data_IF_528870855499
#
_entry.id   IF_528870855499
#
_cell.length_a   1.000
_cell.length_b   1.000
_cell.length_c   1.000
_cell.angle_alpha   90.00
_cell.angle_beta   90.00
_cell.angle_gamma   90.00
#
_symmetry.space_group_name_H-M   'P 1'
#
loop_
_entity.id
_entity.type
_entity.pdbx_description
1 polymer ?
#
# COMPACT_ATOMS: atom_id res chain seq x y z
N UNK A 1 34.60 16.98 1.01
CA UNK A 1 33.82 17.23 2.54
C UNK A 1 32.92 17.42 2.75
N UNK A 2 31.91 17.96 2.47
CA UNK A 2 30.15 18.44 2.34
C UNK A 2 29.37 17.43 2.77
N UNK A 3 29.33 16.38 2.18
CA UNK A 3 27.95 15.45 2.12
C UNK A 3 27.43 14.57 3.73
N UNK A 4 28.55 14.93 4.87
CA UNK A 4 28.32 14.08 5.87
C UNK A 4 26.99 15.23 6.79
N UNK A 5 27.95 16.39 6.92
CA UNK A 5 26.90 17.06 7.97
C UNK A 5 25.05 17.52 6.97
N UNK A 6 25.17 17.57 5.67
CA UNK A 6 23.85 17.67 5.01
C UNK A 6 23.00 16.32 5.20
N UNK A 7 23.52 15.28 5.33
CA UNK A 7 23.01 13.95 5.38
C UNK A 7 22.63 14.31 6.73
N UNK A 8 23.50 14.23 7.78
CA UNK A 8 22.91 14.31 9.12
C UNK A 8 21.30 15.15 9.94
N UNK A 9 21.65 16.67 9.12
CA UNK A 9 20.88 17.71 9.10
C UNK A 9 19.07 17.55 8.45
N UNK A 10 19.09 16.84 7.52
CA UNK A 10 18.23 16.33 6.42
C UNK A 10 17.68 15.16 7.43
N UNK A 11 18.31 14.41 8.23
CA UNK A 11 17.74 12.86 8.67
C UNK A 11 17.26 13.25 9.94
N UNK A 12 17.78 14.44 10.82
CA UNK A 12 17.32 15.47 11.66
C UNK A 12 16.10 15.48 11.74
N UNK A 13 16.10 16.38 10.57
CA UNK A 13 14.74 17.28 10.23
C UNK A 13 13.59 16.32 9.91
N UNK A 14 13.81 15.30 9.15
CA UNK A 14 13.08 14.10 8.99
C UNK A 14 12.57 13.58 10.45
N UNK A 15 13.27 13.02 11.11
CA UNK A 15 13.14 12.69 12.24
C UNK A 15 12.02 13.56 13.02
N UNK A 16 12.09 14.94 13.11
CA UNK A 16 11.43 15.63 14.11
C UNK A 16 9.85 15.85 13.40
N UNK A 17 9.61 15.52 11.57
CA UNK A 17 8.49 15.48 11.53
C UNK A 17 8.11 14.64 11.44
N UNK A 18 8.33 13.09 11.94
CA UNK A 18 8.27 11.78 12.01
C UNK A 18 7.58 12.04 13.41
N UNK A 19 8.02 12.77 14.40
CA UNK A 19 7.86 12.74 15.69
C UNK A 19 6.31 13.63 15.80
N UNK A 20 6.56 14.59 15.33
CA UNK A 20 5.39 15.41 15.27
C UNK A 20 4.45 14.47 14.56
N UNK A 21 4.17 13.80 13.41
CA UNK A 21 3.28 13.13 12.68
C UNK A 21 2.73 11.81 14.12
N UNK A 22 3.52 11.41 14.99
CA UNK A 22 3.23 10.51 16.38
C UNK A 22 2.32 11.04 17.21
N UNK A 23 3.21 12.20 17.69
CA UNK A 23 2.38 12.73 18.77
C UNK A 23 0.94 13.52 18.17
N UNK A 24 0.63 13.99 16.92
CA UNK A 24 -0.37 14.56 16.23
C UNK A 24 -2.03 13.46 16.75
N UNK A 25 -2.69 14.65 17.58
CA UNK A 25 -3.90 13.72 17.98
C UNK A 25 -5.33 13.59 16.77
N UNK A 26 -4.72 14.05 15.31
CA UNK A 26 -5.72 14.03 14.29
C UNK A 26 -5.54 11.91 14.13
N UNK A 27 -7.11 11.97 13.83
CA UNK A 27 -7.22 10.36 12.81
C UNK A 27 -6.86 10.67 11.98
N UNK A 28 -6.84 11.65 10.87
CA UNK A 28 -6.06 11.36 9.36
C UNK A 28 -4.74 12.60 8.88
N UNK A 29 -3.98 12.61 8.73
CA UNK A 29 -2.99 13.56 8.52
C UNK A 29 -2.76 12.90 6.74
N UNK A 30 -2.55 13.70 5.68
CA UNK A 30 -2.09 14.02 4.59
C UNK A 30 -1.08 14.92 4.22
N UNK A 31 0.27 14.29 3.86
CA UNK A 31 1.57 15.01 2.97
C UNK A 31 0.98 15.06 1.77
N UNK A 32 1.54 16.21 0.99
CA UNK A 32 1.96 16.13 -0.02
C UNK A 32 3.72 16.24 -0.33
N UNK A 33 4.16 15.99 -1.27
CA UNK A 33 5.60 15.90 -1.64
C UNK A 33 5.76 15.40 -2.87
N UNK A 34 6.32 16.25 -3.35
CA UNK A 34 7.08 16.19 -5.05
C UNK A 34 7.76 14.92 -4.90
N UNK A 35 8.48 14.50 -5.74
CA UNK A 35 9.47 13.12 -5.96
C UNK A 35 10.94 14.08 -5.65
N UNK A 36 11.67 12.81 -4.96
CA UNK A 36 13.03 13.41 -4.64
C UNK A 36 12.75 14.13 -3.32
N UNK A 37 11.83 14.12 -2.18
CA UNK A 37 11.81 14.86 -0.96
C UNK A 37 11.80 14.12 -0.27
N UNK A 38 11.37 13.45 -0.15
CA UNK A 38 12.01 12.59 0.94
C UNK A 38 10.90 11.49 1.61
N UNK A 39 9.62 11.26 0.77
CA UNK A 39 8.41 10.78 1.82
C UNK A 39 8.83 9.26 2.19
N UNK A 40 9.95 8.54 1.40
CA UNK A 40 10.10 7.38 1.91
C UNK A 40 10.71 7.29 2.62
N UNK A 41 11.80 8.33 3.12
CA UNK A 41 12.58 8.38 4.04
C UNK A 41 11.94 8.66 5.59
N UNK A 42 10.49 9.52 5.19
CA UNK A 42 9.91 10.13 6.28
C UNK A 42 8.91 8.40 6.96
N UNK A 43 8.53 7.72 5.93
CA UNK A 43 8.03 6.78 6.17
C UNK A 43 8.60 5.63 7.04
N UNK A 44 9.86 5.66 6.65
CA UNK A 44 11.29 4.95 7.53
C UNK A 44 11.30 5.38 8.68
N UNK A 45 11.88 6.71 8.59
CA UNK A 45 11.75 7.75 9.95
C UNK A 45 11.25 7.49 11.20
N UNK A 46 9.50 7.41 10.92
CA UNK A 46 8.63 6.67 11.38
C UNK A 46 8.38 5.72 11.89
N UNK A 47 8.99 4.75 10.88
CA UNK A 47 8.81 3.05 11.49
C UNK A 47 10.45 3.16 12.61
N UNK A 48 11.26 3.81 12.71
CA UNK A 48 12.40 3.57 13.45
C UNK A 48 11.58 4.52 14.67
N UNK A 49 11.40 5.22 15.06
CA UNK A 49 10.77 5.87 15.97
C UNK A 49 9.41 5.02 16.55
N UNK A 50 8.94 3.97 16.05
CA UNK A 50 8.38 3.08 16.67
C UNK A 50 8.47 1.67 17.70
N UNK A 51 8.30 2.18 18.72
CA UNK A 51 8.81 1.35 20.13
C UNK A 51 8.47 -0.17 19.62
N UNK A 52 6.92 0.29 19.35
CA UNK A 52 5.96 -0.90 19.19
C UNK A 52 5.73 -1.59 17.76
N UNK A 53 5.65 -2.23 17.30
CA UNK A 53 5.84 -2.84 15.53
C UNK A 53 4.06 -2.77 15.43
N UNK A 54 3.43 -1.10 15.15
CA UNK A 54 1.96 -1.45 16.10
C UNK A 54 1.14 -0.20 14.30
N UNK A 55 1.98 0.06 13.91
CA UNK A 55 1.72 0.59 12.24
C UNK A 55 1.98 -0.42 11.14
N UNK A 56 0.68 -0.69 10.53
CA UNK A 56 1.03 -1.41 8.87
C UNK A 56 1.07 -0.46 7.92
N UNK A 57 2.22 -0.86 6.99
CA UNK A 57 2.69 0.37 5.84
C UNK A 57 2.49 -0.30 4.76
N UNK A 58 1.81 0.85 3.62
CA UNK A 58 1.94 0.44 2.40
C UNK A 58 3.62 1.62 2.19
N UNK A 59 4.70 0.92 1.76
CA UNK A 59 5.89 1.89 0.93
C UNK A 59 6.29 0.63 0.00
N UNK A 60 7.71 1.38 -0.68
CA UNK A 60 8.24 -0.08 -1.44
C UNK A 60 9.21 -1.31 -0.47
N UNK A 61 9.18 -1.04 0.67
CA UNK A 61 9.99 -2.25 1.50
C UNK A 61 8.32 -3.47 1.99
N UNK A 62 7.03 -2.45 1.49
CA UNK A 62 5.82 -3.75 1.53
C UNK A 62 5.69 -4.18 0.00
N UNK A 63 6.26 -3.24 -1.13
CA UNK A 63 6.24 -3.96 -2.42
C UNK A 63 7.16 -5.03 -2.42
N UNK A 64 8.23 -5.03 -1.43
CA UNK A 64 9.37 -6.01 -1.63
C UNK A 64 8.81 -7.06 -1.06
N UNK A 65 7.75 -7.15 -0.55
CA UNK A 65 7.16 -8.11 -0.03
C UNK A 65 6.91 -9.80 -1.22
N UNK A 66 6.17 -9.04 -1.66
CA UNK A 66 5.83 -9.68 -3.06
C UNK A 66 6.51 -9.36 -4.48
N UNK A 67 7.50 -10.36 -4.60
CA UNK A 67 8.68 -10.78 -5.51
C UNK A 67 8.01 -11.38 -6.92
N UNK A 68 8.60 -11.01 -7.82
CA UNK A 68 8.47 -12.21 -9.37
C UNK A 68 9.68 -13.35 -9.38
N UNK A 69 9.58 -14.47 -9.40
CA UNK A 69 9.83 -15.33 -9.52
C UNK A 69 9.33 -15.43 -11.43
N UNK A 70 10.27 -15.02 -12.49
CA UNK A 70 10.53 -15.24 -13.55
C UNK A 70 11.10 -16.40 -13.66
N UNK A 71 11.02 -17.81 -13.76
CA UNK A 71 11.52 -18.83 -14.40
C UNK A 71 12.38 -18.72 -15.94
N UNK A 72 13.29 -17.66 -15.91
CA UNK A 72 13.92 -17.52 -17.54
C UNK A 72 14.38 -18.23 -18.23
N UNK A 73 14.23 -19.64 -17.16
CA UNK A 73 15.75 -20.92 -18.05
C UNK A 73 14.46 -21.63 -18.78
N UNK A 74 12.91 -22.19 -18.16
CA UNK A 74 11.79 -23.03 -18.99
C UNK A 74 10.45 -21.89 -19.13
N UNK A 75 10.32 -21.04 -19.10
CA UNK A 75 9.35 -20.14 -19.31
C UNK A 75 8.31 -20.69 -18.96
N UNK A 76 8.04 -21.73 -17.90
CA UNK A 76 7.19 -22.38 -17.40
C UNK A 76 6.07 -22.03 -16.07
N UNK A 77 6.62 -21.29 -15.82
CA UNK A 77 6.47 -20.64 -14.57
C UNK A 77 6.45 -19.34 -14.21
N UNK A 78 5.34 -18.79 -13.97
CA UNK A 78 5.07 -16.97 -13.66
C UNK A 78 4.30 -16.68 -12.16
N UNK A 79 5.48 -16.79 -11.53
CA UNK A 79 4.66 -16.93 -10.05
C UNK A 79 4.96 -15.54 -9.27
N UNK A 80 4.68 -15.01 -8.34
CA UNK A 80 4.82 -13.97 -7.75
C UNK A 80 4.71 -14.44 -6.42
N UNK A 81 5.63 -14.78 -5.71
CA UNK A 81 6.25 -15.25 -4.25
C UNK A 81 5.83 -14.32 -3.09
N UNK A 82 5.49 -14.65 -2.15
CA UNK A 82 5.19 -14.06 -1.20
C UNK A 82 6.49 -13.99 -0.11
N UNK A 83 7.07 -13.32 0.56
CA UNK A 83 8.32 -13.47 1.59
C UNK A 83 7.51 -13.69 3.17
N UNK A 84 8.18 -14.58 4.14
CA UNK A 84 8.10 -13.71 5.62
C UNK A 84 7.71 -12.49 5.98
N UNK A 85 6.54 -12.31 6.74
CA UNK A 85 6.44 -11.43 7.35
C UNK A 85 4.86 -11.33 8.01
N UNK A 86 4.56 -10.51 8.87
CA UNK A 86 3.63 -10.37 10.03
C UNK A 86 2.54 -9.92 9.08
N UNK A 87 2.56 -9.26 7.57
CA UNK A 87 1.42 -8.76 7.28
C UNK A 87 0.75 -9.88 6.48
N UNK A 88 1.29 -10.77 6.18
CA UNK A 88 0.68 -11.97 5.47
C UNK A 88 0.41 -13.22 6.75
N UNK A 89 0.24 -12.53 8.08
CA UNK A 89 -0.39 -13.11 9.14
C UNK A 89 -1.84 -13.69 9.13
N UNK A 90 -2.64 -13.22 7.95
CA UNK A 90 -4.08 -13.41 7.63
C UNK A 90 -4.55 -14.93 7.10
N UNK A 91 -3.14 -15.19 6.40
CA UNK A 91 -2.77 -16.91 5.71
C UNK A 91 -2.84 -17.71 7.39
N UNK A 92 -2.17 -17.43 8.65
CA UNK A 92 -2.52 -18.28 10.14
C UNK A 92 -3.70 -18.70 10.32
N UNK A 93 -4.93 -18.40 9.82
CA UNK A 93 -6.23 -18.79 10.19
C UNK A 93 -7.18 -18.83 9.57
N UNK A 94 -8.32 -17.76 9.40
CA UNK A 94 -9.75 -18.04 8.84
C UNK A 94 -9.13 -17.39 6.92
N UNK A 95 -8.15 -17.28 6.71
CA UNK A 95 -7.70 -16.72 5.79
C UNK A 95 -8.04 -17.26 4.40
N UNK A 96 -9.25 -18.01 4.23
CA UNK A 96 -10.10 -17.98 3.19
C UNK A 96 -10.65 -16.80 2.57
N UNK A 97 -11.41 -15.68 3.32
CA UNK A 97 -11.58 -14.63 3.07
C UNK A 97 -10.89 -13.83 2.43
N UNK A 98 -9.61 -13.91 2.77
CA UNK A 98 -8.21 -12.50 1.96
C UNK A 98 -8.29 -12.60 0.21
N UNK A 99 -8.77 -14.02 -0.20
CA UNK A 99 -8.84 -14.05 -1.69
C UNK A 99 -10.06 -13.06 -2.32
N UNK A 100 -11.11 -13.77 -1.57
CA UNK A 100 -12.10 -12.46 -2.00
C UNK A 100 -12.32 -11.47 -1.86
N UNK A 101 -11.90 -10.92 -0.84
CA UNK A 101 -11.77 -9.77 -0.43
C UNK A 101 -10.92 -8.65 -0.99
N UNK A 102 -9.58 -9.36 -1.81
CA UNK A 102 -8.62 -8.85 -2.56
C UNK A 102 -9.14 -8.79 -4.23
N UNK A 103 -9.80 -10.06 -4.09
CA UNK A 103 -10.69 -10.24 -5.61
C UNK A 103 -11.50 -8.81 -6.00
N UNK A 104 -12.33 -9.06 -4.80
CA UNK A 104 -13.55 -7.81 -4.97
C UNK A 104 -13.42 -6.40 -4.87
N UNK A 105 -12.46 -6.29 -4.71
CA UNK A 105 -10.97 -4.96 -4.82
C UNK A 105 -10.59 -4.70 -6.13
N UNK A 106 -9.88 -5.94 -6.43
CA UNK A 106 -9.02 -6.05 -7.77
C UNK A 106 -9.94 -6.20 -9.32
N UNK A 107 -11.06 -6.62 -8.86
CA UNK A 107 -12.13 -7.06 -10.33
C UNK A 107 -12.82 -5.27 -10.62
N UNK A 108 -12.42 -4.26 -9.94
CA UNK A 108 -12.94 -2.91 -10.25
C UNK A 108 -11.50 -2.38 -11.16
N UNK A 109 -10.43 -2.57 -11.09
CA UNK A 109 -9.20 -2.09 -11.58
C UNK A 109 -9.11 -2.77 -12.78
N UNK A 110 -9.01 -3.61 -13.24
CA UNK A 110 -8.32 -4.80 -14.17
C UNK A 110 -9.09 -6.26 -13.91
N UNK A 111 -8.57 -7.36 -15.23
CA UNK A 111 -9.25 -8.08 -16.12
C UNK A 111 -9.15 -9.60 -15.80
N UNK A 112 -7.89 -9.67 -14.87
CA UNK A 112 -7.36 -10.72 -14.72
C UNK A 112 -7.84 -11.40 -13.43
N UNK A 113 -7.83 -12.93 -12.95
CA UNK A 113 -7.42 -13.82 -11.65
C UNK A 113 -6.48 -14.16 -10.87
N UNK A 114 -6.51 -14.28 -10.13
CA UNK A 114 -5.42 -14.96 -9.21
C UNK A 114 -5.87 -16.06 -8.65
N UNK A 115 -4.72 -16.80 -8.24
CA UNK A 115 -5.00 -17.83 -6.94
C UNK A 115 -3.71 -17.93 -6.09
N UNK A 116 -3.69 -18.22 -4.59
CA UNK A 116 -2.70 -18.15 -3.86
C UNK A 116 -2.38 -19.49 -2.94
N UNK A 117 -1.51 -20.25 -3.50
CA UNK A 117 -0.37 -21.40 -2.78
C UNK A 117 -0.07 -20.88 -1.34
N UNK A 118 -0.84 -21.07 -0.20
CA UNK A 118 -0.37 -20.68 0.64
C UNK A 118 0.73 -21.46 1.26
N UNK A 119 0.64 -22.76 0.85
CA UNK A 119 2.10 -23.76 1.40
C UNK A 119 3.60 -23.49 0.70
N UNK A 120 3.15 -22.77 -0.94
CA UNK A 120 4.36 -22.53 -1.30
C UNK A 120 4.77 -21.29 -1.52
N UNK A 121 4.05 -20.28 -0.90
CA UNK A 121 3.74 -18.96 -0.74
C UNK A 121 3.91 -18.40 -2.05
N UNK A 122 3.09 -18.55 -3.20
CA UNK A 122 2.79 -18.45 -4.25
C UNK A 122 1.51 -17.79 -5.31
N UNK A 123 1.41 -16.57 -5.76
CA UNK A 123 0.47 -16.38 -6.22
C UNK A 123 0.83 -16.90 -7.84
N UNK A 124 -0.30 -17.43 -8.42
CA UNK A 124 -0.72 -17.57 -9.90
C UNK A 124 -1.48 -16.70 -10.21
N UNK A 125 -1.57 -15.91 -11.33
CA UNK A 125 -2.69 -14.99 -11.93
C UNK A 125 -3.44 -16.09 -13.36
N UNK A 126 -4.36 -15.58 -13.95
CA UNK A 126 -5.23 -16.11 -14.76
C UNK A 126 -6.19 -15.14 -15.78
N UNK A 127 -6.65 -15.54 -17.17
CA UNK A 127 -7.28 -14.44 -17.20
C UNK A 127 -8.71 -15.33 -18.39
N UNK A 128 -9.71 -15.16 -18.38
CA UNK A 128 -10.45 -15.21 -19.44
C UNK A 128 -10.39 -14.87 -20.98
N UNK A 129 -10.26 -15.20 -21.97
CA UNK A 129 -10.42 -15.30 -22.87
C UNK A 129 -11.40 -15.80 -24.34
N UNK A 130 -11.70 -15.37 -25.10
CA UNK A 130 -12.61 -15.65 -25.70
C UNK A 130 -11.77 -16.08 -27.39
N UNK A 131 -12.05 -17.52 -27.40
CA UNK A 131 -11.40 -18.07 -28.85
C UNK A 131 -12.62 -18.85 -29.47
N UNK A 132 -12.75 -18.05 -30.45
CA UNK A 132 -14.06 -19.11 -31.60
C UNK A 132 -15.44 -19.08 -30.78
N UNK A 133 -15.81 -17.85 -29.81
CA UNK A 133 -16.92 -17.70 -29.22
C UNK A 133 -16.90 -18.91 -28.09
N UNK A 134 -16.03 -19.07 -27.75
CA UNK A 134 -15.84 -20.47 -26.41
C UNK A 134 -15.04 -19.00 -25.58
N UNK A 135 -15.64 -19.19 -24.03
CA UNK A 135 -15.04 -18.97 -22.78
C UNK A 135 -13.48 -20.02 -22.74
N UNK A 136 -12.07 -19.81 -22.77
CA UNK A 136 -11.00 -20.45 -22.15
C UNK A 136 -10.31 -19.35 -21.10
N UNK A 137 -9.62 -20.74 -20.29
CA UNK A 137 -8.73 -19.59 -18.96
C UNK A 137 -8.18 -19.89 -19.25
N UNK A 138 -7.02 -19.07 -19.16
CA UNK A 138 -5.49 -18.83 -19.67
C UNK A 138 -4.88 -19.04 -18.17
N UNK A 139 -3.97 -20.03 -17.89
CA UNK A 139 -3.68 -19.66 -16.04
C UNK A 139 -1.86 -19.54 -16.51
N UNK A 140 -1.16 -19.26 -15.58
CA UNK A 140 0.22 -18.74 -15.12
C UNK A 140 0.57 -17.40 -16.48
N UNK A 141 -0.11 -16.77 -16.32
CA UNK A 141 -0.04 -14.95 -17.12
C UNK A 141 0.59 -14.55 -16.31
N UNK A 142 1.86 -14.05 -17.61
CA UNK A 142 2.52 -12.40 -17.24
C UNK A 142 1.96 -11.44 -16.72
N UNK A 143 1.35 -10.59 -15.75
CA UNK A 143 0.51 -9.37 -15.72
C UNK A 143 1.67 -8.00 -16.00
N UNK A 144 1.28 -7.31 -16.28
CA UNK A 144 2.31 -6.11 -16.28
C UNK A 144 2.40 -5.10 -14.86
N UNK A 145 3.62 -4.48 -14.90
CA UNK A 145 3.69 -3.68 -13.80
C UNK A 145 2.96 -2.68 -13.17
N UNK A 146 2.00 -2.45 -13.91
CA UNK A 146 0.89 -1.56 -13.60
C UNK A 146 -0.50 -2.12 -12.81
N UNK A 147 -0.54 -3.49 -13.45
CA UNK A 147 -1.42 -4.95 -12.65
C UNK A 147 -0.92 -5.17 -11.71
N UNK A 148 0.70 -5.87 -11.16
CA UNK A 148 1.10 -5.82 -10.35
C UNK A 148 1.08 -4.65 -9.22
N UNK A 149 1.04 -3.79 -8.93
CA UNK A 149 0.92 -2.40 -8.04
C UNK A 149 -0.42 -2.93 -7.73
N UNK A 150 -1.00 -2.49 -8.69
CA UNK A 150 -2.77 -2.80 -8.30
C UNK A 150 -3.33 -3.98 -7.65
N UNK A 151 -2.52 -4.95 -7.65
CA UNK A 151 -2.63 -6.48 -6.61
C UNK A 151 -1.98 -5.72 -5.25
N UNK A 152 -1.28 -5.79 -5.63
CA UNK A 152 -0.34 -5.18 -4.36
C UNK A 152 -1.48 -4.54 -3.47
N UNK A 153 -1.76 -3.30 -3.89
CA UNK A 153 -2.04 -2.50 -3.49
C UNK A 153 -3.11 -3.06 -3.14
N UNK A 154 -4.61 -3.39 -4.08
CA UNK A 154 -5.48 -4.48 -3.44
C UNK A 154 -5.66 -5.27 -2.33
N UNK A 155 -4.71 -5.76 -2.54
CA UNK A 155 -4.23 -6.94 -0.88
C UNK A 155 -3.38 -5.97 0.33
N UNK A 156 -2.92 -4.94 0.30
CA UNK A 156 -2.57 -3.84 1.45
C UNK A 156 -4.49 -3.46 1.55
N UNK A 157 -5.48 -3.21 0.91
CA UNK A 157 -6.54 -2.56 1.53
C UNK A 157 -7.59 -3.61 2.18
N UNK A 158 -7.38 -4.92 1.41
CA UNK A 158 -8.16 -6.20 1.69
C UNK A 158 -7.38 -6.63 3.49
N UNK A 159 -6.03 -6.30 3.70
CA UNK A 159 -5.95 -6.37 5.45
C UNK A 159 -5.59 -5.29 5.64
N UNK A 160 -5.79 -3.46 4.84
CA UNK A 160 -6.34 -2.66 5.68
C UNK A 160 -7.50 -2.82 6.63
N UNK A 161 -8.30 -2.99 5.90
CA UNK A 161 -9.84 -3.49 6.13
C UNK A 161 -9.91 -3.94 7.73
N UNK A 162 -9.60 -5.47 7.36
CA UNK A 162 -9.43 -6.26 8.69
C UNK A 162 -8.73 -5.53 9.84
N UNK A 163 -7.46 -4.58 9.73
CA UNK A 163 -7.34 -3.71 10.67
C UNK A 163 -8.20 -2.43 11.30
N UNK A 164 -9.26 -2.16 10.91
CA UNK A 164 -10.12 -1.27 10.67
C UNK A 164 -11.70 -2.11 11.29
N UNK A 165 -11.58 -3.01 11.11
CA UNK A 165 -12.78 -4.29 11.51
C UNK A 165 -12.62 -5.04 12.70
N UNK A 166 -11.11 -4.70 13.33
CA UNK A 166 -10.56 -5.18 14.52
C UNK A 166 -10.58 -6.32 14.44
N UNK A 167 -10.17 -7.21 13.21
CA UNK A 167 -10.15 -8.64 13.36
C UNK A 167 -8.46 -8.99 14.32
N UNK A 168 -8.83 -10.24 14.99
CA UNK A 168 -7.18 -10.35 15.69
C UNK A 168 -5.82 -10.36 15.43
N UNK A 169 -5.97 -11.01 14.11
CA UNK A 169 -4.70 -11.29 13.33
C UNK A 169 -3.66 -9.60 12.92
N UNK A 170 -4.79 -8.29 13.37
CA UNK A 170 -4.49 -6.82 12.89
C UNK A 170 -4.43 -6.41 14.04
N UNK A 171 -5.31 -6.74 15.21
CA UNK A 171 -5.61 -5.76 16.60
C UNK A 171 -4.34 -5.53 16.80
N UNK A 172 -3.27 -5.88 16.80
CA UNK A 172 -1.80 -4.56 16.64
C UNK A 172 -1.60 -3.71 15.75
N UNK A 173 -2.56 -3.16 15.13
CA UNK A 173 -2.61 -2.15 14.04
C UNK A 173 -3.28 -1.13 14.68
N UNK A 174 -2.15 -0.13 15.04
CA UNK A 174 -2.62 1.25 15.91
C UNK A 174 -2.75 2.15 14.63
N UNK A 175 -1.79 2.38 13.96
CA UNK A 175 -1.51 3.18 13.18
C UNK A 175 -1.41 2.12 11.53
N UNK A 176 -2.13 3.18 10.27
CA UNK A 176 -1.69 2.71 8.82
C UNK A 176 -1.45 3.89 8.24
N UNK A 177 -0.01 3.95 7.80
CA UNK A 177 1.09 4.40 6.97
C UNK A 177 1.33 4.20 5.22
N UNK A 178 0.55 5.27 4.77
CA UNK A 178 0.31 4.91 2.89
C UNK A 178 1.72 6.18 2.77
N UNK A 179 2.51 5.23 2.06
CA UNK A 179 3.17 6.17 0.97
C UNK A 179 3.53 5.75 -0.38
N UNK A 180 3.13 7.01 -1.30
CA UNK A 180 2.68 6.71 -2.81
C UNK A 180 2.16 5.81 -3.46
N UNK A 181 0.58 5.58 -2.55
CA UNK A 181 0.07 4.21 -2.78
C UNK A 181 -0.24 4.43 -4.31
N UNK A 182 0.19 5.08 -5.35
CA UNK A 182 0.01 4.75 -6.51
C UNK A 182 1.16 5.23 -7.25
N UNK A 183 1.58 4.40 -8.61
CA UNK A 183 2.69 4.87 -9.21
C UNK A 183 2.19 4.37 -10.46
N UNK A 184 1.82 5.13 -11.69
CA UNK A 184 1.85 4.94 -12.83
C UNK A 184 0.58 4.24 -13.28
N UNK A 185 -0.78 4.85 -12.94
CA UNK A 185 -1.85 4.68 -12.64
C UNK A 185 -2.84 5.59 -13.63
N UNK A 186 -3.62 5.42 -14.73
CA UNK A 186 -4.35 6.56 -15.30
C UNK A 186 -5.24 7.01 -14.29
N UNK A 187 -5.92 8.32 -14.91
CA UNK A 187 -6.52 9.27 -14.16
C UNK A 187 -7.67 8.78 -13.52
N UNK A 188 -8.45 7.97 -14.46
CA UNK A 188 -9.99 6.69 -13.89
C UNK A 188 -9.48 6.25 -12.39
N UNK A 189 -8.15 5.26 -12.64
CA UNK A 189 -7.69 4.38 -11.71
C UNK A 189 -7.19 5.19 -10.43
N UNK A 190 -6.79 6.30 -10.51
CA UNK A 190 -6.25 7.25 -9.48
C UNK A 190 -7.00 7.84 -8.75
N UNK A 191 -8.18 8.42 -8.87
CA UNK A 191 -9.74 8.54 -8.80
C UNK A 191 -10.44 7.61 -7.76
N UNK A 192 -10.65 6.48 -8.59
CA UNK A 192 -11.38 5.60 -7.86
C UNK A 192 -10.43 4.44 -6.89
N UNK A 193 -9.33 4.74 -6.84
CA UNK A 193 -8.38 3.95 -5.48
C UNK A 193 -8.41 5.39 -4.45
N UNK A 194 -8.20 6.65 -4.93
CA UNK A 194 -8.43 7.39 -3.62
C UNK A 194 -10.08 7.09 -2.61
N UNK A 195 -11.00 7.44 -3.41
CA UNK A 195 -12.35 7.46 -3.30
C UNK A 195 -12.62 6.18 -2.42
N UNK A 196 -11.73 5.12 -2.92
CA UNK A 196 -12.11 3.97 -2.29
C UNK A 196 -11.38 4.16 -0.82
N UNK A 197 -10.16 4.45 -0.88
CA UNK A 197 -9.37 4.39 0.38
C UNK A 197 -10.27 5.81 1.34
N UNK A 198 -10.52 6.81 0.90
CA UNK A 198 -11.23 7.77 1.56
C UNK A 198 -12.73 7.34 2.66
N UNK A 199 -13.05 6.01 1.61
CA UNK A 199 -14.28 5.37 2.29
C UNK A 199 -13.96 4.34 3.28
N UNK A 200 -12.66 3.79 2.77
CA UNK A 200 -12.44 2.53 3.97
C UNK A 200 -12.00 3.79 5.55
N UNK A 201 -11.00 4.52 4.77
CA UNK A 201 -11.25 5.32 6.38
C UNK A 201 -12.15 5.69 7.22
N UNK A 202 -13.06 6.57 6.11
CA UNK A 202 -14.80 6.82 7.35
C UNK A 202 -15.31 5.85 7.45
N UNK A 203 -15.11 4.62 7.06
CA UNK A 203 -15.92 3.21 7.94
C UNK A 203 -15.10 2.75 9.10
N UNK A 204 -13.84 3.54 9.36
CA UNK A 204 -13.16 2.77 10.83
C UNK A 204 -13.78 3.64 11.66
N UNK A 205 -14.83 2.96 12.92
CA UNK A 205 -15.50 3.66 13.75
C UNK A 205 -14.52 3.44 14.95
N UNK A 206 -13.15 2.86 15.09
CA UNK A 206 -12.33 3.31 15.50
C UNK A 206 -11.38 4.70 15.91
N UNK A 207 -11.78 5.30 17.02
CA UNK A 207 -11.34 6.79 17.07
C UNK A 207 -9.98 6.61 17.14
N UNK A 208 -8.75 5.52 17.71
CA UNK A 208 -7.83 5.67 18.29
C UNK A 208 -7.39 5.58 17.17
N UNK A 209 -7.61 4.57 16.01
CA UNK A 209 -6.97 4.07 14.72
C UNK A 209 -6.55 5.59 14.09
N UNK A 210 -5.12 5.82 13.52
CA UNK A 210 -4.44 6.48 12.89
C UNK A 210 -4.08 6.61 11.83
N UNK A 211 -4.56 7.88 10.51
CA UNK A 211 -3.89 7.11 9.06
C UNK A 211 -3.11 8.56 8.94
N UNK A 212 -2.05 8.18 8.01
CA UNK A 212 -0.99 8.95 7.69
C UNK A 212 -0.39 8.38 6.17
N UNK A 213 -0.78 9.51 5.21
CA UNK A 213 -1.25 9.28 3.97
C UNK A 213 0.14 10.40 3.35
N UNK A 214 1.16 9.90 2.79
CA UNK A 214 2.09 10.54 1.71
C UNK A 214 1.98 10.29 0.39
N UNK A 215 1.70 11.64 -0.13
CA UNK A 215 1.58 11.21 -1.80
C UNK A 215 2.65 12.43 -2.87
N UNK A 216 2.97 11.83 -3.82
CA UNK A 216 3.35 13.21 -4.78
C UNK A 216 2.28 13.35 -5.71
N UNK A 217 0.78 12.46 -5.70
CA UNK A 217 0.15 12.69 -7.04
C UNK A 217 -0.75 13.90 -7.17
N UNK A 218 -0.96 14.89 -7.89
CA UNK A 218 -2.06 16.25 -6.93
C UNK A 218 -3.16 15.64 -7.25
N UNK A 219 -3.96 15.04 -8.45
CA UNK A 219 -5.05 14.38 -7.98
C UNK A 219 -5.51 13.50 -7.18
N UNK A 220 -4.87 12.29 -6.60
CA UNK A 220 -4.89 11.92 -5.62
C UNK A 220 -4.96 12.38 -4.06
N UNK A 221 -4.57 13.32 -4.25
CA UNK A 221 -4.48 14.20 -3.04
C UNK A 221 -5.37 14.91 -2.90
N UNK A 222 -6.17 15.37 -3.62
CA UNK A 222 -6.90 16.36 -4.08
C UNK A 222 -8.38 15.58 -3.49
N UNK A 223 -8.61 14.67 -4.25
CA UNK A 223 -9.50 13.43 -3.91
C UNK A 223 -9.18 13.11 -2.51
N UNK A 224 -8.56 12.73 -1.81
CA UNK A 224 -8.40 12.10 -0.49
C UNK A 224 -8.58 13.50 0.47
N UNK A 225 -8.27 14.85 0.03
CA UNK A 225 -8.50 16.09 0.89
C UNK A 225 -10.25 16.27 0.90
N UNK A 226 -10.68 16.01 -0.01
CA UNK A 226 -11.82 16.35 -0.07
C UNK A 226 -12.92 15.75 0.24
N UNK A 227 -12.83 14.62 0.37
CA UNK A 227 -13.13 13.20 0.69
C UNK A 227 -13.31 13.17 2.43
N UNK A 228 -12.10 13.54 2.71
CA UNK A 228 -11.82 13.89 4.78
C UNK A 228 -11.46 14.44 4.70
N UNK A 229 -12.52 15.63 4.99
CA UNK A 229 -12.31 17.54 5.25
C UNK A 229 -11.88 17.51 6.40
N UNK A 230 -11.78 16.39 7.54
CA UNK A 230 -11.34 16.74 8.75
C UNK A 230 -10.04 16.60 8.84
N UNK A 231 -9.43 15.68 7.62
CA UNK A 231 -8.04 15.44 7.75
C UNK A 231 -7.13 16.62 7.50
N UNK A 232 -5.53 16.78 8.93
CA UNK A 232 -4.32 17.60 8.76
C UNK A 232 -3.70 17.91 7.33
N UNK A 233 -3.21 18.54 7.21
CA UNK A 233 -2.90 18.42 5.66
C UNK A 233 -1.04 19.58 5.58
N UNK A 234 -0.64 18.24 4.85
CA UNK A 234 0.93 19.41 5.23
C UNK A 234 1.58 19.21 3.71
N UNK A 235 2.72 20.08 3.61
CA UNK A 235 3.27 20.01 2.59
C UNK A 235 4.60 19.80 2.94
N UNK A 236 5.33 19.04 2.47
CA UNK A 236 6.76 18.59 2.50
C UNK A 236 7.37 19.18 1.18
N UNK A 237 8.48 19.46 2.08
CA UNK A 237 9.25 20.47 0.92
C UNK A 237 10.69 20.26 1.36
N UNK A 238 12.27 20.35 0.56
CA UNK A 238 13.11 20.42 0.90
C UNK A 238 13.72 21.57 1.23
N UNK A 239 14.59 22.09 2.27
CA UNK A 239 15.00 23.64 2.95
C UNK A 239 15.48 24.11 1.67
N UNK A 240 14.76 25.27 1.61
CA UNK A 240 15.26 26.18 0.74
C UNK A 240 14.34 26.48 -0.67
N UNK A 241 13.08 25.25 -0.73
CA UNK A 241 12.15 25.71 -1.48
C UNK A 241 10.96 25.82 -1.39
N UNK A 242 10.49 27.02 -1.20
CA UNK A 242 8.78 27.78 -1.28
C UNK A 242 8.51 28.14 -2.39
#
# INVERSE_FOLDING_TARGET
MSNKSENIDTYNALKSVAEHLKESDKKVQVIFAHNGVGKTRLSRAFKELATTSDTLYFNAFTEDLFHWDNDLENDTTRVLQLKESKFFKVFEGHGFDIERRVRELLNRYVDFDFSIDLKAKKVSFSREITKEGKSEKVEDIKISRGEENIFVWSFFLAIAQLAIDNDENYAWVKTIYIDDPISSLDDNNVIIVASHLAQLIKDSKDKDKKFIISTHHGLFYNVIVNELRGADKYLLTKNGEN
#
